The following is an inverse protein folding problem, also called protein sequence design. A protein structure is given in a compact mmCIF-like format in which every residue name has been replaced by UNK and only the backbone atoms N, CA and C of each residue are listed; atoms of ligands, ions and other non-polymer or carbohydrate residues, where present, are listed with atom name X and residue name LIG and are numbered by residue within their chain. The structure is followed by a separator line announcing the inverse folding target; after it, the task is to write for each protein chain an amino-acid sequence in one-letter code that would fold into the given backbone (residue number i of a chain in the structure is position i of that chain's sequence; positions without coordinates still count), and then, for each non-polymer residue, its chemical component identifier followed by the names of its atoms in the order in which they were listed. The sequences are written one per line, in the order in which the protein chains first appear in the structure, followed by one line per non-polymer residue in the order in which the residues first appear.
data_IF_209226393466
#
_entry.id   IF_209226393466
#
_cell.length_a   1.000
_cell.length_b   1.000
_cell.length_c   1.000
_cell.angle_alpha   90.00
_cell.angle_beta   90.00
_cell.angle_gamma   90.00
#
_symmetry.space_group_name_H-M   'P 1'
#
loop_
_entity.id
_entity.type
_entity.pdbx_description
1 polymer ?
2 non-polymer ?
3 non-polymer ?
4 non-polymer ?
5 water ?
#
# COMPACT_ATOMS: atom_id res chain seq x y z
N UNK A 21 12.70 3.03 -27.13
CA UNK A 21 13.56 4.07 -26.57
C UNK A 21 14.69 3.46 -25.70
N UNK A 22 15.40 4.31 -24.89
CA UNK A 22 16.53 3.93 -24.03
C UNK A 22 16.83 5.01 -22.97
N UNK A 23 17.56 4.64 -21.88
CA UNK A 23 17.96 5.51 -20.76
C UNK A 23 19.07 4.99 -19.85
N UNK A 24 19.83 5.92 -19.25
CA UNK A 24 20.99 5.66 -18.41
C UNK A 24 20.82 5.98 -16.91
N UNK A 25 20.90 4.94 -16.06
CA UNK A 25 20.84 5.08 -14.61
C UNK A 25 22.21 4.58 -14.13
N UNK A 26 23.06 5.52 -13.65
CA UNK A 26 24.47 5.34 -13.31
C UNK A 26 25.19 4.95 -14.63
N UNK A 27 26.01 3.90 -14.61
CA UNK A 27 26.70 3.50 -15.83
C UNK A 27 25.80 2.73 -16.79
N UNK A 28 24.92 1.90 -16.21
CA UNK A 28 24.00 0.97 -16.86
C UNK A 28 22.99 1.60 -17.80
N UNK A 29 22.70 0.89 -18.90
CA UNK A 29 21.76 1.29 -19.95
C UNK A 29 20.49 0.43 -19.86
N UNK A 30 19.32 1.09 -20.02
CA UNK A 30 18.01 0.48 -19.91
C UNK A 30 17.15 0.76 -21.11
N UNK A 31 16.66 -0.32 -21.74
CA UNK A 31 15.77 -0.24 -22.89
C UNK A 31 14.35 -0.16 -22.34
N UNK A 32 13.55 0.87 -22.71
CA UNK A 32 12.15 1.01 -22.25
C UNK A 32 11.24 -0.02 -22.97
N UNK A 33 10.33 -0.69 -22.23
CA UNK A 33 9.40 -1.68 -22.76
C UNK A 33 8.01 -1.07 -22.91
N UNK A 34 7.51 -0.41 -21.83
CA UNK A 34 6.22 0.26 -21.74
C UNK A 34 6.17 1.23 -20.55
N UNK A 35 5.10 2.02 -20.43
CA UNK A 35 4.94 2.92 -19.31
C UNK A 35 4.01 2.23 -18.34
N UNK A 36 4.54 1.77 -17.21
CA UNK A 36 3.82 1.01 -16.17
C UNK A 36 2.75 1.85 -15.44
N UNK A 37 2.94 3.16 -15.40
CA UNK A 37 2.04 4.05 -14.70
C UNK A 37 2.54 5.48 -14.68
N UNK A 38 1.89 6.33 -13.85
CA UNK A 38 2.24 7.74 -13.81
C UNK A 38 2.19 8.39 -12.41
N UNK A 39 2.27 9.72 -12.43
CA UNK A 39 2.21 10.66 -11.32
C UNK A 39 2.11 12.04 -11.92
N UNK A 40 2.29 13.06 -11.09
CA UNK A 40 2.25 14.44 -11.58
C UNK A 40 3.49 14.74 -12.37
N UNK A 41 4.61 14.77 -11.65
CA UNK A 41 5.97 14.99 -12.13
C UNK A 41 6.65 13.63 -12.43
N UNK A 42 6.03 12.51 -11.98
CA UNK A 42 6.59 11.17 -12.14
C UNK A 42 5.97 10.28 -13.22
N UNK A 43 6.79 9.41 -13.79
CA UNK A 43 6.42 8.41 -14.79
C UNK A 43 7.15 7.10 -14.40
N UNK A 44 6.47 5.95 -14.47
CA UNK A 44 7.09 4.66 -14.15
C UNK A 44 7.15 3.84 -15.46
N UNK A 45 8.30 3.21 -15.74
CA UNK A 45 8.48 2.42 -16.97
C UNK A 45 8.89 0.99 -16.71
N UNK A 46 8.52 0.09 -17.61
CA UNK A 46 9.00 -1.28 -17.55
C UNK A 46 10.22 -1.28 -18.47
N UNK A 47 11.38 -1.75 -17.95
CA UNK A 47 12.65 -1.65 -18.70
C UNK A 47 13.44 -2.98 -18.71
N UNK A 48 14.42 -3.09 -19.64
CA UNK A 48 15.37 -4.21 -19.71
C UNK A 48 16.79 -3.66 -19.59
N UNK A 49 17.66 -4.30 -18.80
CA UNK A 49 19.05 -3.89 -18.68
C UNK A 49 19.87 -4.59 -19.77
N UNK A 50 21.21 -4.39 -19.78
CA UNK A 50 22.11 -4.99 -20.77
C UNK A 50 22.11 -6.54 -20.72
N UNK A 51 21.83 -7.13 -19.53
CA UNK A 51 21.78 -8.58 -19.30
C UNK A 51 20.38 -9.15 -19.65
N UNK A 52 19.51 -8.31 -20.26
CA UNK A 52 18.13 -8.60 -20.69
C UNK A 52 17.18 -8.96 -19.54
N UNK A 53 17.43 -8.39 -18.34
CA UNK A 53 16.59 -8.56 -17.13
C UNK A 53 15.58 -7.41 -17.02
N UNK A 54 14.40 -7.71 -16.51
CA UNK A 54 13.28 -6.79 -16.36
C UNK A 54 13.27 -6.04 -15.01
N UNK A 55 13.04 -4.73 -15.09
CA UNK A 55 12.97 -3.83 -13.93
C UNK A 55 11.92 -2.77 -14.16
N UNK A 56 11.70 -1.91 -13.15
CA UNK A 56 10.82 -0.76 -13.23
C UNK A 56 11.67 0.46 -12.94
N UNK A 57 11.54 1.48 -13.76
CA UNK A 57 12.27 2.70 -13.49
C UNK A 57 11.28 3.78 -13.21
N UNK A 58 11.35 4.34 -12.01
CA UNK A 58 10.52 5.46 -11.67
C UNK A 58 11.34 6.72 -12.00
N UNK A 59 10.79 7.55 -12.87
CA UNK A 59 11.39 8.83 -13.23
C UNK A 59 10.57 9.90 -12.51
N UNK A 60 11.24 10.87 -11.86
CA UNK A 60 10.63 11.99 -11.12
C UNK A 60 11.32 13.26 -11.60
N UNK A 61 10.52 14.22 -12.06
CA UNK A 61 11.03 15.51 -12.51
C UNK A 61 11.02 16.48 -11.30
N UNK A 62 12.23 17.01 -10.96
CA UNK A 62 12.37 17.93 -9.83
C UNK A 62 12.32 19.40 -10.24
N UNK A 63 12.03 19.70 -11.55
CA UNK A 63 12.05 21.08 -12.10
C UNK A 63 11.22 22.11 -11.33
N UNK A 64 9.96 21.77 -10.99
CA UNK A 64 9.09 22.67 -10.23
C UNK A 64 8.85 22.17 -8.78
N UNK A 65 9.89 21.56 -8.15
CA UNK A 65 9.83 21.00 -6.79
C UNK A 65 10.44 21.92 -5.75
N UNK A 66 9.71 22.17 -4.64
CA UNK A 66 10.15 23.02 -3.53
C UNK A 66 11.07 22.23 -2.60
N UNK A 67 11.70 22.91 -1.62
CA UNK A 67 12.63 22.26 -0.70
C UNK A 67 11.96 21.22 0.19
N UNK A 68 10.72 21.50 0.63
CA UNK A 68 9.91 20.62 1.46
C UNK A 68 9.54 19.34 0.69
N UNK A 69 9.18 19.50 -0.60
CA UNK A 69 8.87 18.41 -1.54
C UNK A 69 10.14 17.56 -1.75
N UNK A 70 11.27 18.22 -2.06
CA UNK A 70 12.56 17.57 -2.26
C UNK A 70 12.90 16.74 -1.08
N UNK A 71 12.76 17.32 0.11
CA UNK A 71 13.07 16.62 1.35
C UNK A 71 12.17 15.44 1.66
N UNK A 72 10.87 15.56 1.30
CA UNK A 72 9.91 14.47 1.47
C UNK A 72 10.31 13.29 0.57
N UNK A 73 10.85 13.59 -0.65
CA UNK A 73 11.32 12.61 -1.64
C UNK A 73 12.60 11.91 -1.16
N UNK A 74 13.58 12.68 -0.67
CA UNK A 74 14.86 12.21 -0.15
C UNK A 74 14.63 11.33 1.08
N UNK A 75 13.63 11.70 1.90
CA UNK A 75 13.30 10.94 3.11
C UNK A 75 12.69 9.57 2.77
N UNK A 76 11.73 9.53 1.82
CA UNK A 76 11.09 8.30 1.41
C UNK A 76 12.12 7.36 0.72
N UNK A 77 13.04 7.90 -0.11
CA UNK A 77 14.08 7.10 -0.74
C UNK A 77 14.99 6.47 0.33
N UNK A 78 15.53 7.28 1.29
CA UNK A 78 16.40 6.81 2.38
C UNK A 78 15.76 5.71 3.19
N UNK A 79 14.45 5.87 3.51
CA UNK A 79 13.70 4.86 4.23
C UNK A 79 13.49 3.59 3.47
N UNK A 80 13.16 3.68 2.16
CA UNK A 80 12.98 2.51 1.28
C UNK A 80 14.28 1.74 1.08
N UNK A 81 15.36 2.45 0.86
CA UNK A 81 16.70 1.91 0.70
C UNK A 81 17.11 1.12 1.97
N UNK A 82 16.80 1.67 3.19
CA UNK A 82 17.08 1.06 4.50
C UNK A 82 16.23 -0.21 4.81
N UNK A 83 14.91 -0.04 4.80
CA UNK A 83 13.92 -1.05 5.16
C UNK A 83 13.88 -2.28 4.24
N UNK A 84 14.59 -2.22 3.10
CA UNK A 84 14.74 -3.28 2.12
C UNK A 84 15.40 -4.50 2.75
N UNK A 85 16.44 -4.23 3.55
CA UNK A 85 17.23 -5.22 4.29
C UNK A 85 16.37 -6.01 5.32
N UNK A 86 15.32 -5.37 5.89
CA UNK A 86 14.45 -5.91 6.94
C UNK A 86 13.33 -6.86 6.52
N UNK A 87 12.80 -6.70 5.29
CA UNK A 87 11.71 -7.54 4.81
C UNK A 87 11.70 -7.69 3.32
N UNK A 88 11.28 -8.87 2.86
CA UNK A 88 11.12 -9.15 1.44
C UNK A 88 9.75 -8.66 0.96
N UNK A 89 8.83 -8.27 1.90
CA UNK A 89 7.49 -7.74 1.58
C UNK A 89 7.53 -6.24 1.27
N UNK A 90 8.74 -5.69 1.18
CA UNK A 90 9.01 -4.31 0.79
C UNK A 90 9.71 -4.41 -0.58
N UNK A 91 9.25 -3.58 -1.54
CA UNK A 91 9.76 -3.51 -2.92
C UNK A 91 11.29 -3.30 -2.99
N UNK A 92 11.98 -3.98 -3.93
CA UNK A 92 13.44 -3.85 -4.05
C UNK A 92 13.78 -2.57 -4.77
N UNK A 93 14.75 -1.81 -4.22
CA UNK A 93 15.34 -0.62 -4.79
C UNK A 93 16.77 -1.07 -5.06
N UNK A 94 17.09 -1.29 -6.35
CA UNK A 94 18.39 -1.78 -6.80
C UNK A 94 19.44 -0.69 -6.95
N UNK A 95 19.04 0.48 -7.46
CA UNK A 95 19.91 1.61 -7.71
C UNK A 95 19.08 2.86 -7.93
N UNK A 96 19.73 4.02 -7.83
CA UNK A 96 19.12 5.33 -8.11
C UNK A 96 20.14 6.35 -8.52
N UNK A 97 19.70 7.34 -9.31
CA UNK A 97 20.48 8.50 -9.76
C UNK A 97 19.69 9.78 -9.38
N UNK A 98 20.24 10.64 -8.52
CA UNK A 98 19.56 11.87 -8.07
C UNK A 98 20.37 13.09 -8.47
N UNK A 99 19.73 13.98 -9.23
CA UNK A 99 20.36 15.24 -9.59
C UNK A 99 19.40 16.34 -9.11
N UNK A 100 19.67 17.59 -9.51
CA UNK A 100 18.83 18.73 -9.18
C UNK A 100 17.62 18.88 -10.12
N UNK A 101 17.62 18.12 -11.24
CA UNK A 101 16.56 18.16 -12.25
C UNK A 101 15.70 16.91 -12.23
N UNK A 102 16.28 15.74 -11.84
CA UNK A 102 15.57 14.47 -11.87
C UNK A 102 16.01 13.42 -10.86
N UNK A 103 15.16 12.39 -10.69
CA UNK A 103 15.41 11.19 -9.91
C UNK A 103 15.07 9.99 -10.81
N UNK A 104 15.97 8.99 -10.85
CA UNK A 104 15.76 7.72 -11.55
C UNK A 104 15.90 6.66 -10.49
N UNK A 105 14.94 5.76 -10.36
CA UNK A 105 14.99 4.68 -9.40
C UNK A 105 14.83 3.35 -10.13
N UNK A 106 15.81 2.45 -9.97
CA UNK A 106 15.77 1.10 -10.57
C UNK A 106 15.21 0.18 -9.49
N UNK A 107 13.98 -0.25 -9.69
CA UNK A 107 13.30 -1.07 -8.70
C UNK A 107 12.86 -2.43 -9.26
N UNK A 108 12.30 -3.31 -8.41
CA UNK A 108 11.79 -4.57 -8.93
C UNK A 108 10.43 -4.31 -9.58
N UNK A 109 10.19 -5.01 -10.69
CA UNK A 109 8.96 -4.90 -11.45
C UNK A 109 7.91 -5.89 -10.92
N UNK A 110 6.70 -5.40 -10.75
CA UNK A 110 5.64 -6.28 -10.29
C UNK A 110 4.86 -6.88 -11.43
N UNK A 111 3.90 -7.74 -11.11
CA UNK A 111 3.05 -8.33 -12.13
C UNK A 111 1.86 -7.39 -12.36
N UNK A 112 1.21 -6.94 -11.26
CA UNK A 112 0.04 -6.04 -11.26
C UNK A 112 -0.09 -5.43 -9.85
N UNK A 113 -0.70 -4.25 -9.72
CA UNK A 113 -0.93 -3.72 -8.38
C UNK A 113 -2.19 -4.41 -7.83
N UNK A 114 -2.35 -4.46 -6.51
CA UNK A 114 -3.47 -5.14 -5.89
C UNK A 114 -4.85 -4.59 -6.28
N UNK A 115 -4.99 -3.25 -6.43
CA UNK A 115 -6.27 -2.66 -6.82
C UNK A 115 -6.74 -3.18 -8.17
N UNK A 116 -5.87 -3.06 -9.22
CA UNK A 116 -6.16 -3.56 -10.59
C UNK A 116 -6.44 -5.06 -10.62
N UNK A 117 -5.76 -5.84 -9.74
CA UNK A 117 -5.98 -7.26 -9.66
C UNK A 117 -7.37 -7.53 -9.10
N UNK A 118 -7.75 -6.86 -7.97
CA UNK A 118 -9.05 -7.01 -7.30
C UNK A 118 -10.21 -6.55 -8.19
N UNK A 119 -10.05 -5.39 -8.87
CA UNK A 119 -11.05 -4.86 -9.80
C UNK A 119 -11.30 -5.83 -10.97
N UNK A 120 -10.22 -6.40 -11.57
CA UNK A 120 -10.26 -7.37 -12.68
C UNK A 120 -10.83 -8.74 -12.23
N UNK A 121 -10.23 -9.36 -11.20
CA UNK A 121 -10.65 -10.66 -10.65
C UNK A 121 -12.11 -10.64 -10.14
N UNK A 122 -12.84 -11.75 -10.38
CA UNK A 122 -14.22 -11.93 -9.91
C UNK A 122 -14.17 -12.19 -8.38
N UNK A 123 -14.21 -13.48 -7.96
CA UNK A 123 -14.11 -13.89 -6.57
C UNK A 123 -12.64 -14.22 -6.24
N UNK A 124 -12.24 -13.98 -4.97
CA UNK A 124 -10.87 -14.25 -4.47
C UNK A 124 -10.85 -15.56 -3.65
N UNK A 125 -9.79 -16.37 -3.87
CA UNK A 125 -9.55 -17.64 -3.18
C UNK A 125 -9.25 -17.39 -1.70
N UNK A 126 -9.92 -18.09 -0.77
CA UNK A 126 -9.66 -17.88 0.68
C UNK A 126 -8.20 -18.02 1.10
N UNK A 127 -7.47 -18.92 0.40
CA UNK A 127 -6.06 -19.17 0.63
C UNK A 127 -5.25 -17.98 0.08
N UNK A 128 -5.57 -17.48 -1.13
CA UNK A 128 -4.94 -16.33 -1.78
C UNK A 128 -5.05 -15.12 -0.86
N UNK A 129 -6.26 -14.87 -0.33
CA UNK A 129 -6.62 -13.79 0.58
C UNK A 129 -5.84 -13.88 1.91
N UNK A 130 -5.83 -15.07 2.55
CA UNK A 130 -5.09 -15.31 3.79
C UNK A 130 -3.60 -14.99 3.59
N UNK A 131 -3.04 -15.47 2.46
CA UNK A 131 -1.65 -15.28 2.06
C UNK A 131 -1.32 -13.82 1.85
N UNK A 132 -2.23 -13.05 1.20
CA UNK A 132 -2.07 -11.62 0.93
C UNK A 132 -2.15 -10.80 2.20
N UNK A 133 -3.06 -11.21 3.12
CA UNK A 133 -3.27 -10.58 4.43
C UNK A 133 -1.96 -10.66 5.22
N UNK A 134 -1.37 -11.88 5.26
CA UNK A 134 -0.11 -12.17 5.91
C UNK A 134 0.97 -11.21 5.43
N UNK A 135 1.16 -11.07 4.09
CA UNK A 135 2.17 -10.20 3.47
C UNK A 135 1.99 -8.73 3.84
N UNK A 136 0.72 -8.26 3.87
CA UNK A 136 0.30 -6.91 4.25
C UNK A 136 0.69 -6.63 5.70
N UNK A 137 0.37 -7.56 6.63
CA UNK A 137 0.77 -7.40 8.03
C UNK A 137 2.31 -7.27 8.18
N UNK A 138 3.09 -8.13 7.48
CA UNK A 138 4.55 -8.16 7.49
C UNK A 138 5.21 -6.84 6.98
N UNK A 139 4.76 -6.30 5.83
CA UNK A 139 5.23 -5.03 5.26
C UNK A 139 4.96 -3.84 6.23
N UNK A 140 3.69 -3.67 6.65
CA UNK A 140 3.26 -2.60 7.57
C UNK A 140 3.97 -2.73 8.92
N UNK A 141 4.02 -3.94 9.49
CA UNK A 141 4.75 -4.15 10.74
C UNK A 141 6.19 -3.61 10.64
N UNK A 142 6.91 -3.92 9.54
CA UNK A 142 8.29 -3.46 9.31
C UNK A 142 8.41 -1.93 9.42
N UNK A 143 7.59 -1.19 8.63
CA UNK A 143 7.60 0.28 8.63
C UNK A 143 7.38 0.82 10.04
N UNK A 144 6.43 0.23 10.79
CA UNK A 144 6.09 0.58 12.17
C UNK A 144 7.24 0.39 13.14
N UNK A 145 8.06 -0.64 12.93
CA UNK A 145 9.23 -0.93 13.76
C UNK A 145 10.34 0.13 13.59
N UNK A 146 10.26 0.93 12.50
CA UNK A 146 11.19 2.02 12.17
C UNK A 146 10.57 3.39 12.36
N UNK A 147 9.43 3.44 13.06
CA UNK A 147 8.70 4.67 13.38
C UNK A 147 7.78 5.22 12.30
N UNK A 148 7.65 4.48 11.17
CA UNK A 148 6.79 4.90 10.06
C UNK A 148 5.33 4.42 10.21
N UNK A 149 4.36 5.34 10.07
CA UNK A 149 2.92 5.12 10.01
C UNK A 149 2.58 5.66 8.62
N UNK A 150 2.06 4.80 7.75
CA UNK A 150 1.75 5.13 6.37
C UNK A 150 0.60 6.13 6.27
N UNK A 151 -0.50 5.88 6.99
CA UNK A 151 -1.72 6.71 7.04
C UNK A 151 -2.57 6.79 5.75
N UNK A 152 -2.02 6.35 4.59
CA UNK A 152 -2.82 6.36 3.37
C UNK A 152 -2.79 5.02 2.65
N UNK A 153 -3.07 3.93 3.39
CA UNK A 153 -3.04 2.60 2.82
C UNK A 153 -4.28 2.29 2.01
N UNK A 154 -4.07 1.74 0.81
CA UNK A 154 -5.07 1.41 -0.19
C UNK A 154 -4.53 0.17 -0.95
N UNK A 155 -5.39 -0.58 -1.70
CA UNK A 155 -4.86 -1.70 -2.48
C UNK A 155 -3.81 -1.24 -3.50
N UNK A 156 -3.89 0.01 -4.01
CA UNK A 156 -2.94 0.56 -4.98
C UNK A 156 -1.48 0.63 -4.51
N UNK A 157 -1.25 0.61 -3.16
CA UNK A 157 0.07 0.65 -2.50
C UNK A 157 0.74 -0.69 -2.44
N UNK A 158 0.06 -1.75 -2.85
CA UNK A 158 0.59 -3.11 -2.83
C UNK A 158 0.77 -3.65 -4.24
N UNK A 159 1.76 -4.52 -4.41
CA UNK A 159 2.14 -5.03 -5.72
C UNK A 159 2.30 -6.53 -5.68
N UNK A 160 1.63 -7.24 -6.60
CA UNK A 160 1.78 -8.70 -6.69
C UNK A 160 3.07 -9.01 -7.46
N UNK A 161 4.01 -9.70 -6.79
CA UNK A 161 5.27 -10.10 -7.42
C UNK A 161 5.48 -11.57 -7.12
N UNK A 162 5.10 -12.44 -8.06
CA UNK A 162 5.26 -13.88 -7.94
C UNK A 162 4.46 -14.38 -6.72
N UNK A 163 3.15 -14.13 -6.75
CA UNK A 163 2.21 -14.50 -5.69
C UNK A 163 2.53 -13.96 -4.32
N UNK A 164 3.21 -12.82 -4.28
CA UNK A 164 3.65 -12.21 -3.05
C UNK A 164 3.31 -10.76 -3.07
N UNK A 165 2.62 -10.28 -2.03
CA UNK A 165 2.33 -8.85 -1.98
C UNK A 165 3.54 -8.05 -1.47
N UNK A 166 3.82 -6.91 -2.12
CA UNK A 166 4.92 -6.04 -1.70
C UNK A 166 4.40 -4.62 -1.50
N UNK A 167 4.83 -3.95 -0.42
CA UNK A 167 4.51 -2.55 -0.16
C UNK A 167 5.34 -1.65 -1.09
N UNK A 168 4.64 -0.80 -1.87
CA UNK A 168 5.20 0.10 -2.90
C UNK A 168 5.84 1.35 -2.28
N UNK A 169 5.17 1.97 -1.30
CA UNK A 169 5.64 3.21 -0.68
C UNK A 169 5.27 3.35 0.79
N UNK A 170 5.88 4.36 1.44
CA UNK A 170 5.76 4.58 2.87
C UNK A 170 4.84 5.74 3.28
N UNK A 171 4.37 6.50 2.29
CA UNK A 171 3.48 7.63 2.53
C UNK A 171 4.18 8.91 2.90
N UNK A 172 5.54 8.90 2.97
CA UNK A 172 6.38 10.04 3.35
C UNK A 172 6.40 11.13 2.26
N UNK A 173 6.70 10.73 0.99
CA UNK A 173 6.85 11.60 -0.20
C UNK A 173 5.55 12.28 -0.59
N UNK A 174 5.60 13.61 -0.82
CA UNK A 174 4.44 14.45 -1.19
C UNK A 174 3.65 13.94 -2.40
N UNK A 175 2.29 14.04 -2.32
CA UNK A 175 1.30 13.64 -3.34
C UNK A 175 1.34 12.14 -3.65
N UNK A 188 -5.83 4.38 -8.00
CA UNK A 188 -6.55 5.27 -7.08
C UNK A 188 -5.63 6.29 -6.38
N UNK A 189 -6.23 7.43 -5.96
CA UNK A 189 -5.63 8.59 -5.28
C UNK A 189 -6.72 9.57 -4.83
N UNK A 190 -6.66 9.95 -3.55
CA UNK A 190 -7.62 10.86 -2.95
C UNK A 190 -8.82 10.20 -2.30
N UNK A 191 -8.96 8.83 -2.43
CA UNK A 191 -10.07 8.02 -1.88
C UNK A 191 -10.20 8.07 -0.35
N UNK A 192 -11.44 8.18 0.17
CA UNK A 192 -11.69 8.23 1.63
C UNK A 192 -12.23 6.89 2.23
N UNK A 193 -12.42 5.86 1.38
CA UNK A 193 -12.94 4.56 1.78
C UNK A 193 -12.10 3.79 2.80
N UNK A 194 -10.80 4.06 2.85
CA UNK A 194 -9.85 3.37 3.73
C UNK A 194 -9.40 4.27 4.85
N UNK A 195 -9.99 5.48 4.93
CA UNK A 195 -9.65 6.49 5.94
C UNK A 195 -10.14 6.14 7.33
N UNK A 196 -9.23 6.15 8.36
CA UNK A 196 -9.66 5.86 9.73
C UNK A 196 -10.43 7.02 10.38
N UNK A 197 -11.36 6.74 11.32
CA UNK A 197 -12.14 7.83 11.95
C UNK A 197 -11.32 8.98 12.57
N UNK A 198 -10.16 8.67 13.17
CA UNK A 198 -9.25 9.64 13.80
C UNK A 198 -8.61 10.61 12.79
N UNK A 199 -8.37 10.14 11.55
CA UNK A 199 -7.79 10.95 10.47
C UNK A 199 -8.82 11.94 9.93
N UNK A 200 -10.12 11.57 10.00
CA UNK A 200 -11.25 12.41 9.59
C UNK A 200 -11.48 13.48 10.67
N UNK A 201 -11.42 13.08 11.97
CA UNK A 201 -11.58 13.94 13.14
C UNK A 201 -10.62 15.18 13.17
N UNK A 202 -9.41 15.04 12.58
CA UNK A 202 -8.43 16.14 12.46
C UNK A 202 -8.81 17.09 11.31
N UNK A 216 -3.28 10.06 14.75
CA UNK A 216 -2.50 9.21 13.83
C UNK A 216 -1.34 8.41 14.51
N UNK A 217 -1.65 7.13 14.82
CA UNK A 217 -0.80 6.14 15.46
C UNK A 217 -0.76 4.89 14.53
N UNK A 218 0.06 3.83 14.81
CA UNK A 218 0.03 2.61 13.97
C UNK A 218 -1.37 1.99 13.79
N UNK A 219 -2.28 2.26 14.74
CA UNK A 219 -3.65 1.77 14.72
C UNK A 219 -4.41 2.31 13.49
N UNK A 220 -3.97 3.48 12.94
CA UNK A 220 -4.57 4.11 11.76
C UNK A 220 -4.39 3.21 10.53
N UNK A 221 -3.20 2.61 10.40
CA UNK A 221 -2.85 1.67 9.35
C UNK A 221 -3.62 0.36 9.51
N UNK A 222 -3.98 0.01 10.78
CA UNK A 222 -4.78 -1.19 11.10
C UNK A 222 -6.18 -1.04 10.49
N UNK A 223 -6.81 0.14 10.69
CA UNK A 223 -8.12 0.42 10.11
C UNK A 223 -8.09 0.24 8.59
N UNK A 224 -7.11 0.89 7.93
CA UNK A 224 -6.94 0.87 6.48
C UNK A 224 -6.72 -0.54 5.92
N UNK A 225 -5.97 -1.38 6.65
CA UNK A 225 -5.73 -2.78 6.31
C UNK A 225 -7.05 -3.58 6.40
N UNK A 226 -7.86 -3.32 7.44
CA UNK A 226 -9.16 -3.97 7.63
C UNK A 226 -10.13 -3.64 6.51
N UNK A 227 -10.06 -2.40 5.98
CA UNK A 227 -10.88 -1.96 4.84
C UNK A 227 -10.47 -2.77 3.59
N UNK A 228 -9.13 -3.03 3.43
CA UNK A 228 -8.61 -3.81 2.31
C UNK A 228 -9.06 -5.27 2.42
N UNK A 229 -8.99 -5.86 3.62
CA UNK A 229 -9.42 -7.24 3.81
C UNK A 229 -10.91 -7.36 3.66
N UNK A 230 -11.67 -6.32 4.11
CA UNK A 230 -13.13 -6.26 4.04
C UNK A 230 -13.55 -6.28 2.56
N UNK A 231 -12.82 -5.55 1.69
CA UNK A 231 -13.04 -5.53 0.26
C UNK A 231 -12.78 -6.95 -0.31
N UNK A 232 -11.64 -7.59 0.04
CA UNK A 232 -11.29 -8.95 -0.39
C UNK A 232 -12.31 -9.99 0.14
N UNK A 233 -13.03 -9.67 1.23
CA UNK A 233 -14.00 -10.60 1.80
C UNK A 233 -15.38 -10.41 1.19
N UNK A 234 -15.88 -9.16 1.29
CA UNK A 234 -17.23 -8.76 0.88
C UNK A 234 -17.40 -8.15 -0.53
N UNK A 235 -16.30 -7.93 -1.25
CA UNK A 235 -16.37 -7.38 -2.60
C UNK A 235 -16.57 -5.88 -2.68
N UNK A 236 -16.66 -5.21 -1.51
CA UNK A 236 -16.81 -3.75 -1.38
C UNK A 236 -16.17 -3.26 -0.09
N UNK A 237 -15.76 -1.98 -0.01
CA UNK A 237 -15.23 -1.40 1.23
C UNK A 237 -16.40 -1.12 2.18
N UNK A 238 -16.23 -1.05 3.53
CA UNK A 238 -17.40 -0.89 4.40
C UNK A 238 -18.43 0.19 4.07
N UNK A 239 -17.99 1.38 3.64
CA UNK A 239 -18.85 2.54 3.37
C UNK A 239 -19.00 2.87 1.87
N UNK A 240 -18.65 1.91 0.99
CA UNK A 240 -18.68 2.02 -0.48
C UNK A 240 -20.07 2.34 -1.06
N UNK A 241 -21.14 1.98 -0.35
CA UNK A 241 -22.52 2.22 -0.77
C UNK A 241 -22.95 3.68 -0.62
N UNK A 242 -22.20 4.47 0.18
CA UNK A 242 -22.45 5.89 0.36
C UNK A 242 -21.70 6.69 -0.72
N UNK A 243 -22.47 7.29 -1.62
CA UNK A 243 -22.01 8.06 -2.77
C UNK A 243 -21.41 9.39 -2.29
N UNK A 244 -22.26 10.23 -1.66
CA UNK A 244 -21.97 11.54 -1.07
C UNK A 244 -20.76 11.45 -0.12
N UNK A 245 -19.68 12.20 -0.43
CA UNK A 245 -18.46 12.17 0.38
C UNK A 245 -18.68 12.74 1.78
N UNK A 246 -19.44 13.86 1.92
CA UNK A 246 -19.74 14.43 3.23
C UNK A 246 -20.52 13.41 4.09
N UNK A 247 -21.54 12.74 3.48
CA UNK A 247 -22.32 11.69 4.15
C UNK A 247 -21.44 10.46 4.46
N UNK A 248 -20.48 10.12 3.58
CA UNK A 248 -19.59 8.98 3.79
C UNK A 248 -18.68 9.24 5.00
N UNK A 249 -18.05 10.46 5.06
CA UNK A 249 -17.17 10.86 6.16
C UNK A 249 -17.93 10.86 7.49
N UNK A 250 -19.21 11.29 7.45
CA UNK A 250 -20.07 11.31 8.62
C UNK A 250 -20.36 9.91 9.13
N UNK A 251 -20.55 8.93 8.22
CA UNK A 251 -20.82 7.53 8.57
C UNK A 251 -19.63 6.88 9.29
N UNK A 252 -18.42 7.05 8.72
CA UNK A 252 -17.17 6.50 9.25
C UNK A 252 -16.96 6.90 10.71
N UNK A 253 -17.11 8.19 11.01
CA UNK A 253 -16.95 8.70 12.37
C UNK A 253 -18.11 8.36 13.29
N UNK A 254 -19.33 8.19 12.75
CA UNK A 254 -20.54 7.92 13.52
C UNK A 254 -20.59 6.51 14.16
N UNK A 255 -20.54 6.44 15.53
CA UNK A 255 -20.59 5.12 16.20
C UNK A 255 -21.96 4.46 16.17
N UNK A 256 -23.02 5.26 15.99
CA UNK A 256 -24.37 4.72 15.88
C UNK A 256 -24.58 4.10 14.49
N UNK A 257 -23.61 4.30 13.58
CA UNK A 257 -23.64 3.70 12.24
C UNK A 257 -22.94 2.34 12.29
N UNK A 258 -23.75 1.29 12.45
CA UNK A 258 -23.29 -0.09 12.54
C UNK A 258 -22.72 -0.60 11.21
N UNK A 259 -21.45 -1.05 11.21
CA UNK A 259 -20.81 -1.63 10.03
C UNK A 259 -21.33 -3.07 9.96
N UNK A 260 -21.88 -3.49 8.81
CA UNK A 260 -22.42 -4.84 8.67
C UNK A 260 -21.34 -5.85 8.35
N UNK A 261 -21.36 -7.00 9.03
CA UNK A 261 -20.41 -8.06 8.81
C UNK A 261 -21.14 -9.38 8.46
N UNK A 262 -21.68 -9.49 7.21
CA UNK A 262 -22.40 -10.73 6.82
C UNK A 262 -21.66 -12.02 7.15
N UNK A 263 -22.39 -13.05 7.63
CA UNK A 263 -21.83 -14.34 8.00
C UNK A 263 -21.23 -15.10 6.82
N UNK A 264 -19.93 -15.33 6.90
CA UNK A 264 -19.11 -16.03 5.92
C UNK A 264 -18.66 -17.35 6.59
N UNK A 265 -18.28 -18.41 5.83
CA UNK A 265 -17.85 -19.67 6.48
C UNK A 265 -16.63 -19.50 7.40
N UNK A 266 -15.83 -18.45 7.17
CA UNK A 266 -14.64 -18.17 7.95
C UNK A 266 -14.94 -17.23 9.13
N UNK A 267 -15.26 -17.84 10.30
CA UNK A 267 -15.55 -17.14 11.56
C UNK A 267 -14.31 -16.32 12.04
N UNK A 268 -13.08 -16.87 11.84
CA UNK A 268 -11.79 -16.26 12.17
C UNK A 268 -11.59 -14.94 11.41
N UNK A 269 -11.96 -14.93 10.10
CA UNK A 269 -11.88 -13.81 9.17
C UNK A 269 -12.86 -12.73 9.54
N UNK A 270 -14.08 -13.11 9.99
CA UNK A 270 -15.11 -12.15 10.44
C UNK A 270 -14.58 -11.40 11.69
N UNK A 271 -14.02 -12.15 12.67
CA UNK A 271 -13.46 -11.57 13.89
C UNK A 271 -12.35 -10.56 13.60
N UNK A 272 -11.43 -10.87 12.66
CA UNK A 272 -10.33 -9.96 12.28
C UNK A 272 -10.95 -8.62 11.86
N UNK A 273 -11.92 -8.67 10.93
CA UNK A 273 -12.62 -7.53 10.36
C UNK A 273 -13.27 -6.71 11.45
N UNK A 274 -14.03 -7.36 12.34
CA UNK A 274 -14.67 -6.72 13.48
C UNK A 274 -13.63 -6.02 14.39
N UNK A 275 -12.43 -6.64 14.57
CA UNK A 275 -11.29 -6.15 15.39
C UNK A 275 -10.58 -4.93 14.81
N UNK A 276 -10.34 -4.98 13.48
CA UNK A 276 -9.65 -3.93 12.72
C UNK A 276 -10.53 -2.70 12.61
N UNK A 277 -11.80 -2.91 12.30
CA UNK A 277 -12.77 -1.86 12.08
C UNK A 277 -13.47 -1.28 13.32
N UNK A 278 -12.72 -1.20 14.44
CA UNK A 278 -13.18 -0.60 15.70
C UNK A 278 -12.82 0.87 15.67
N UNK A 279 -13.84 1.75 15.62
CA UNK A 279 -13.75 3.21 15.51
C UNK A 279 -12.76 3.86 16.50
N UNK A 280 -12.78 3.45 17.79
CA UNK A 280 -11.84 3.94 18.82
C UNK A 280 -10.48 3.26 18.65
N UNK A 281 -9.43 4.04 18.29
CA UNK A 281 -8.08 3.46 18.10
C UNK A 281 -7.58 2.67 19.31
N UNK A 282 -8.00 3.08 20.52
CA UNK A 282 -7.67 2.47 21.80
C UNK A 282 -8.29 1.07 21.92
N UNK A 283 -9.43 0.82 21.23
CA UNK A 283 -10.17 -0.44 21.24
C UNK A 283 -9.78 -1.37 20.09
N UNK A 284 -9.00 -0.83 19.14
CA UNK A 284 -8.54 -1.51 17.92
C UNK A 284 -7.36 -2.44 18.17
N UNK A 285 -7.37 -3.60 17.51
CA UNK A 285 -6.32 -4.61 17.55
C UNK A 285 -4.99 -4.03 16.95
N UNK A 286 -3.85 -4.40 17.53
CA UNK A 286 -2.55 -3.97 17.04
C UNK A 286 -2.00 -4.98 16.00
N UNK A 287 -1.00 -4.57 15.18
CA UNK A 287 -0.36 -5.45 14.19
C UNK A 287 0.30 -6.64 14.87
N UNK A 288 1.07 -6.48 16.00
CA UNK A 288 1.64 -7.67 16.67
C UNK A 288 0.55 -8.66 17.13
N UNK A 289 -0.66 -8.13 17.46
CA UNK A 289 -1.81 -8.92 17.89
C UNK A 289 -2.45 -9.59 16.69
N UNK A 290 -2.44 -8.92 15.52
CA UNK A 290 -2.98 -9.53 14.30
C UNK A 290 -2.13 -10.72 13.79
N UNK A 291 -0.81 -10.67 14.04
CA UNK A 291 0.12 -11.71 13.59
C UNK A 291 0.03 -12.96 14.45
N UNK A 292 -0.68 -12.90 15.59
CA UNK A 292 -0.87 -14.03 16.51
C UNK A 292 -2.33 -14.51 16.51
N UNK A 293 -3.19 -13.91 15.64
CA UNK A 293 -4.60 -14.23 15.49
C UNK A 293 -4.79 -15.58 14.79
N UNK A 294 -5.83 -16.40 15.16
CA UNK A 294 -6.08 -17.68 14.46
C UNK A 294 -6.19 -17.64 12.94
N UNK A 295 -6.68 -16.50 12.37
CA UNK A 295 -6.85 -16.33 10.94
C UNK A 295 -5.53 -16.50 10.21
N UNK A 296 -4.44 -15.97 10.78
CA UNK A 296 -3.08 -15.98 10.24
C UNK A 296 -2.31 -17.29 10.57
N UNK A 297 -2.57 -17.87 11.76
CA UNK A 297 -1.83 -19.00 12.34
C UNK A 297 -2.39 -20.41 12.18
N UNK A 298 -3.72 -20.54 12.23
CA UNK A 298 -4.41 -21.83 12.14
C UNK A 298 -4.74 -22.28 10.70
N UNK A 299 -4.55 -23.61 10.46
CA UNK A 299 -4.87 -24.33 9.21
C UNK A 299 -6.39 -24.57 9.09
X LIG B 1 6.12 10.35 -7.07
X LIG B 1 6.72 10.57 -5.79
X LIG B 1 8.21 10.83 -5.98
X LIG B 1 8.89 10.25 -4.88
X LIG B 1 10.06 9.51 -5.26
X LIG B 1 10.34 8.52 -4.12
X LIG B 1 9.32 7.50 -4.06
X LIG B 1 9.86 6.20 -3.77
X LIG B 1 8.83 5.09 -3.76
X LIG B 1 8.64 4.55 -5.08
X LIG B 1 7.32 3.94 -5.19
X LIG B 1 6.79 3.96 -6.62
X LIG B 1 5.70 4.89 -6.67
X LIG B 1 5.24 5.20 -8.02
X LIG B 1 4.55 6.59 -8.05
X LIG B 1 4.41 7.08 -9.41
X LIG C 1 -2.90 -19.08 3.17
X LIG C 1 -1.69 -19.40 3.84
X LIG C 1 -0.51 -19.04 2.93
X LIG C 1 0.53 -18.42 3.65
X LIG C 1 1.81 -18.88 3.16
X LIG C 1 2.94 -18.44 4.10
X LIG C 1 2.80 -18.99 5.46
X LIG D 1 3.56 -3.30 -12.00
X LIG D 1 2.42 -2.59 -12.01
X LIG D 1 2.47 -1.40 -11.41
X LIG D 1 3.64 -0.93 -10.81
X LIG D 1 4.73 -2.97 -11.43
X LIG D 1 4.82 -1.77 -10.83
X LIG D 1 5.82 -0.98 -10.10
X LIG D 1 7.13 -1.24 -9.69
X LIG D 1 5.22 0.25 -9.74
X LIG D 1 5.91 1.20 -9.00
X LIG D 1 7.22 0.91 -8.61
X LIG D 1 7.82 -0.30 -8.95
X LIG D 1 3.91 0.27 -10.17
X LIG E 1 3.02 -2.47 14.75
X LIG E 1 1.65 -2.04 14.80
X LIG E 1 3.81 -1.73 15.84
X LIG E 1 5.05 -2.39 16.01
#
# INVERSE_FOLDING_TARGET
MHHHHHHSSGVDLGTENLYFQSMSVKGRIYSILKQIGSGGSSKVFQVLNEKKQIYAIKYVNLEEADNQTLDSYRNEIAYLNKLQQHSDKIIRLYDYEITDQYIYMVMECGNIDLNSWLKKKKSIDPWERKSYWKNMLEAVHTIHQHGIVHSDLKPANFLIVDGMLKLIDFGIANQMQPDTTSVVKDSQVGTVNYMPPEAIKDMSSSRENGKSKSKISPKSDVWSLGCILYYMTYGKTPFQQIINQISKLHAIIDPNHEIEFPDIPEKDLQDVLKCCLKRDPKQRISIPELLAHPYVQIQTHPVNQMAKGTTEE
7PE O19 C18 C17 O16 C15 C14 O13 C12 C11 O10 C9 C8 O7 C6 C5 O4
7PE O19 C18 C17 O16 C15 C14 O13
Z0W C2 N3 C4 C5 N1 C6 C7 C8 C12 C11 C10 C9 N2
EDO C1 O1 C2 O2
#
